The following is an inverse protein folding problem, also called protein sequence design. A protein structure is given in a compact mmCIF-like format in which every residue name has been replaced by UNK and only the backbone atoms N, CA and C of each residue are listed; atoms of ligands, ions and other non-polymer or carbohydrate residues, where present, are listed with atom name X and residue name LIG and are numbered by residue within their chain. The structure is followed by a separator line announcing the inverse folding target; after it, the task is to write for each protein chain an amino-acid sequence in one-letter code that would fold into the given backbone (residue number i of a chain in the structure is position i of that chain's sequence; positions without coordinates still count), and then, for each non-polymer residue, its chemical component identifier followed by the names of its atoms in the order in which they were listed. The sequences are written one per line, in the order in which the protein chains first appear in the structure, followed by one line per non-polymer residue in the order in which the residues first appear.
data_IF_550048082471
#
_entry.id   IF_550048082471
#
_cell.length_a   1.000
_cell.length_b   1.000
_cell.length_c   1.000
_cell.angle_alpha   90.00
_cell.angle_beta   90.00
_cell.angle_gamma   90.00
#
_symmetry.space_group_name_H-M   'P 1'
#
loop_
_entity.id
_entity.type
_entity.pdbx_description
1 polymer ?
#
# COMPACT_ATOMS: atom_id res chain seq x y z
N UNK A 1 56.17 21.16 9.75
CA UNK A 1 55.68 19.54 10.23
C UNK A 1 54.10 20.27 10.41
N UNK A 2 53.81 20.95 11.69
CA UNK A 2 52.57 21.07 11.75
C UNK A 2 51.52 20.94 11.07
N UNK A 3 51.77 21.55 9.88
CA UNK A 3 50.75 21.89 8.85
C UNK A 3 50.24 20.43 8.03
N UNK A 4 50.93 19.64 7.95
CA UNK A 4 51.13 18.54 7.23
C UNK A 4 49.96 17.17 8.31
N UNK A 5 50.40 17.58 10.07
CA UNK A 5 49.43 16.48 11.01
C UNK A 5 48.00 17.23 10.79
N UNK A 6 48.12 18.34 10.90
CA UNK A 6 46.92 19.00 10.85
C UNK A 6 45.74 18.46 9.54
N UNK A 7 46.29 18.55 8.55
CA UNK A 7 45.71 18.21 7.23
C UNK A 7 45.39 16.68 7.14
N UNK A 8 46.52 15.64 7.95
CA UNK A 8 45.68 14.45 8.49
C UNK A 8 44.88 14.19 9.28
N UNK A 9 45.07 14.99 10.38
CA UNK A 9 43.81 15.08 11.40
C UNK A 9 42.64 15.36 10.98
N UNK A 10 42.40 16.64 9.90
CA UNK A 10 41.19 17.00 9.20
C UNK A 10 40.47 16.45 8.42
N UNK A 11 41.56 15.22 7.16
CA UNK A 11 41.02 14.72 6.46
C UNK A 11 40.46 13.03 7.21
N UNK A 12 41.05 12.60 8.07
CA UNK A 12 40.88 11.41 8.90
C UNK A 12 39.17 11.73 9.52
N UNK A 13 38.97 13.27 10.03
CA UNK A 13 37.61 13.89 10.87
C UNK A 13 36.56 13.79 10.02
N UNK A 14 36.99 14.53 8.39
CA UNK A 14 35.94 14.44 7.37
C UNK A 14 35.64 13.52 6.77
N UNK A 15 36.73 11.87 7.14
CA UNK A 15 36.34 10.88 6.43
C UNK A 15 35.46 9.56 7.33
N UNK A 16 35.65 10.08 8.63
CA UNK A 16 34.82 9.74 9.71
C UNK A 16 32.99 10.63 9.69
N UNK A 17 32.90 11.68 9.42
CA UNK A 17 31.63 12.55 9.06
C UNK A 17 31.44 11.86 7.95
N UNK A 18 31.70 11.30 6.90
CA UNK A 18 31.23 11.19 5.51
C UNK A 18 30.76 9.62 5.52
N UNK A 19 31.69 8.87 6.64
CA UNK A 19 30.81 7.30 6.90
C UNK A 19 29.45 7.27 7.83
N UNK A 20 29.73 8.57 8.65
CA UNK A 20 28.68 8.13 9.46
C UNK A 20 27.13 8.86 9.07
N UNK A 21 27.35 9.98 8.38
CA UNK A 21 26.52 10.74 7.17
C UNK A 21 26.07 9.54 6.13
N UNK A 22 26.57 8.63 5.52
CA UNK A 22 26.94 7.34 5.04
C UNK A 22 25.65 6.41 5.46
N UNK A 23 26.50 6.01 6.48
CA UNK A 23 25.45 4.68 7.21
C UNK A 23 23.91 5.13 7.82
N UNK A 24 24.18 6.24 8.18
CA UNK A 24 23.21 6.96 9.18
C UNK A 24 21.53 7.82 8.26
N UNK A 25 22.21 8.58 7.36
CA UNK A 25 21.42 8.82 6.62
C UNK A 25 21.17 8.20 5.01
N UNK A 26 22.11 7.99 4.31
CA UNK A 26 21.94 8.12 2.64
C UNK A 26 21.79 6.34 2.72
N UNK A 27 22.69 5.79 3.31
CA UNK A 27 22.33 3.92 3.01
C UNK A 27 20.41 3.29 3.13
N UNK A 28 20.21 3.70 4.96
CA UNK A 28 18.88 4.04 5.21
C UNK A 28 17.74 4.38 4.20
N UNK A 29 18.15 5.48 3.66
CA UNK A 29 17.55 6.35 2.49
C UNK A 29 17.66 5.61 1.50
N UNK A 30 18.33 4.65 1.00
CA UNK A 30 18.26 3.78 -0.23
C UNK A 30 17.37 2.39 0.01
N UNK A 31 17.68 1.93 0.99
CA UNK A 31 16.74 0.93 1.78
C UNK A 31 15.65 1.21 1.95
N UNK A 32 14.99 2.23 2.12
CA UNK A 32 13.36 2.98 1.93
C UNK A 32 13.10 3.07 0.30
N UNK A 33 14.07 3.31 -0.45
CA UNK A 33 14.01 3.15 -1.94
C UNK A 33 13.17 1.55 -2.47
N UNK A 34 13.87 0.56 -1.77
CA UNK A 34 12.87 -0.85 -2.20
C UNK A 34 11.51 -0.98 -1.77
N UNK A 35 10.93 -1.01 -2.90
CA UNK A 35 9.30 -1.14 -2.56
C UNK A 35 8.49 -2.01 -1.17
N UNK A 36 8.23 -1.82 -0.49
CA UNK A 36 7.72 -2.59 0.59
C UNK A 36 7.01 -3.98 -0.11
N UNK A 37 7.43 -4.81 1.24
CA UNK A 37 7.12 -6.16 0.86
C UNK A 37 6.10 -6.26 1.56
N UNK A 38 5.40 -7.49 1.68
CA UNK A 38 4.31 -8.01 2.91
C UNK A 38 5.18 -8.55 3.74
N UNK A 39 6.22 -8.88 3.68
CA UNK A 39 7.35 -9.39 4.53
C UNK A 39 7.75 -8.48 5.66
N UNK A 40 7.85 -7.26 5.11
CA UNK A 40 8.47 -6.28 5.77
C UNK A 40 7.59 -5.77 6.76
N UNK A 41 6.40 -5.82 5.95
CA UNK A 41 4.83 -4.53 6.45
C UNK A 41 4.75 -5.54 8.23
N UNK A 42 4.59 -7.20 7.68
CA UNK A 42 3.81 -7.95 8.29
C UNK A 42 4.70 -9.14 9.57
N UNK A 43 6.13 -9.16 9.22
CA UNK A 43 6.80 -9.99 9.90
C UNK A 43 6.73 -9.58 11.71
N UNK A 44 7.09 -8.54 11.73
CA UNK A 44 6.99 -8.30 13.15
C UNK A 44 5.34 -7.80 13.74
N UNK A 45 4.70 -8.01 13.43
CA UNK A 45 2.92 -8.19 13.51
C UNK A 45 2.67 -9.09 14.31
N UNK A 46 2.11 -9.42 15.28
CA UNK A 46 1.39 -10.20 15.99
C UNK A 46 0.06 -10.54 16.55
N UNK A 47 -0.66 -8.84 16.34
CA UNK A 47 -2.15 -8.79 16.86
C UNK A 47 -2.50 -7.97 15.37
N UNK A 48 -4.44 -8.19 15.14
CA UNK A 48 -5.08 -7.45 15.05
C UNK A 48 -4.77 -6.07 15.54
N UNK A 49 -4.64 -5.28 13.97
CA UNK A 49 -4.69 -4.24 13.93
C UNK A 49 -5.83 -3.41 13.00
N UNK A 50 -6.33 -2.59 13.61
CA UNK A 50 -7.46 -1.93 13.06
C UNK A 50 -7.47 -0.28 13.11
N UNK A 51 -7.38 0.57 12.00
CA UNK A 51 -7.08 2.16 11.72
C UNK A 51 -8.41 2.25 11.00
N UNK A 52 -8.96 3.40 11.04
CA UNK A 52 -9.47 4.46 10.81
C UNK A 52 -9.58 5.40 10.69
N UNK A 53 -10.03 5.96 9.50
CA UNK A 53 -9.23 7.65 8.62
C UNK A 53 -11.05 7.92 8.06
N UNK A 54 -11.16 9.56 8.66
CA UNK A 54 -12.21 9.87 7.83
C UNK A 54 -11.14 10.58 5.88
N UNK A 55 -12.31 10.81 5.18
CA UNK A 55 -11.52 11.14 3.88
C UNK A 55 -12.13 12.46 3.20
N UNK A 56 -10.99 13.27 2.84
CA UNK A 56 -11.33 14.60 2.85
C UNK A 56 -11.19 15.11 1.04
N UNK A 57 -12.10 16.24 0.62
CA UNK A 57 -12.02 16.75 -0.38
C UNK A 57 -12.04 18.04 -0.60
N UNK A 58 -11.12 19.13 -0.85
CA UNK A 58 -11.01 20.51 -0.66
C UNK A 58 -11.50 21.02 0.68
N UNK A 59 -11.42 20.39 2.10
CA UNK A 59 -11.28 20.70 3.25
C UNK A 59 -12.89 20.30 4.01
N UNK A 60 -13.29 19.69 2.93
CA UNK A 60 -14.79 19.29 3.25
C UNK A 60 -14.56 17.32 3.51
N UNK A 61 -15.08 17.12 4.81
CA UNK A 61 -14.90 15.39 4.75
C UNK A 61 -16.43 14.67 3.94
N UNK A 62 -15.58 13.66 2.91
CA UNK A 62 -16.95 13.48 2.23
C UNK A 62 -16.84 11.71 2.72
N UNK A 63 -15.94 11.25 3.04
CA UNK A 63 -15.61 9.82 3.56
C UNK A 63 -15.61 9.22 4.94
N UNK A 64 -15.41 7.92 4.72
CA UNK A 64 -14.43 7.21 5.92
C UNK A 64 -13.52 5.95 4.87
N UNK A 65 -12.71 5.97 5.43
CA UNK A 65 -11.91 4.51 5.04
C UNK A 65 -11.47 3.33 6.38
N UNK A 66 -11.61 2.24 6.54
CA UNK A 66 -11.01 1.56 7.78
C UNK A 66 -10.60 0.13 6.86
N UNK A 67 -9.64 0.06 8.18
CA UNK A 67 -8.99 -0.95 7.74
C UNK A 67 -8.40 -2.17 8.49
N UNK A 68 -8.68 -3.89 8.63
CA UNK A 68 -8.28 -4.42 9.52
C UNK A 68 -6.96 -5.48 8.95
N UNK A 69 -6.23 -5.31 9.28
CA UNK A 69 -5.16 -6.77 9.47
C UNK A 69 -5.34 -7.80 10.75
N UNK A 70 -6.00 -8.86 10.54
CA UNK A 70 -5.74 -10.19 11.60
C UNK A 70 -4.60 -10.87 11.32
N UNK A 71 -4.26 -11.60 12.19
CA UNK A 71 -2.95 -12.89 12.16
C UNK A 71 -4.09 -13.72 11.71
N UNK A 72 -4.10 -14.90 10.49
CA UNK A 72 -4.76 -15.87 10.56
C UNK A 72 -4.45 -17.64 11.43
N UNK A 73 -4.83 -18.37 12.01
CA UNK A 73 -4.93 -19.50 12.25
C UNK A 73 -3.90 -20.16 11.71
N UNK A 74 -2.86 -20.81 11.71
CA UNK A 74 -1.88 -21.21 10.80
C UNK A 74 -0.76 -20.14 10.03
N UNK A 75 -1.05 -19.15 10.67
CA UNK A 75 0.03 -18.12 10.20
C UNK A 75 -0.37 -17.35 8.76
N UNK A 76 0.68 -16.16 8.75
CA UNK A 76 -0.13 -15.43 7.85
C UNK A 76 -1.02 -14.23 8.08
N UNK A 77 -1.68 -13.77 7.12
CA UNK A 77 -2.43 -12.33 8.05
C UNK A 77 -3.95 -12.36 6.48
N UNK A 78 -4.51 -11.69 7.42
CA UNK A 78 -5.87 -11.30 6.65
C UNK A 78 -5.99 -10.16 6.91
N UNK A 79 -6.28 -9.50 5.43
CA UNK A 79 -6.51 -7.27 5.14
C UNK A 79 -7.82 -7.43 4.87
N UNK A 80 -8.53 -6.53 5.58
CA UNK A 80 -9.92 -6.62 4.85
C UNK A 80 -10.14 -4.88 5.23
N UNK A 81 -10.32 -4.03 4.33
CA UNK A 81 -10.42 -2.17 3.84
C UNK A 81 -11.65 -2.56 3.16
N UNK A 82 -12.64 -1.61 3.81
CA UNK A 82 -13.76 -0.55 3.06
C UNK A 82 -13.52 0.99 3.04
N UNK A 83 -13.90 1.30 2.24
CA UNK A 83 -14.41 3.01 1.99
C UNK A 83 -15.62 3.34 1.26
N UNK A 84 -15.70 4.26 2.37
CA UNK A 84 -17.50 5.12 1.46
C UNK A 84 -17.30 6.33 1.27
N UNK A 85 -17.06 6.73 0.54
CA UNK A 85 -17.46 8.44 0.04
C UNK A 85 -18.30 9.07 -0.48
N UNK A 86 -18.86 9.98 -0.24
CA UNK A 86 -19.67 10.59 -0.80
C UNK A 86 -19.51 11.77 -1.60
N UNK A 87 -19.24 11.42 -2.65
CA UNK A 87 -18.90 12.44 -4.20
C UNK A 87 -20.08 13.09 -4.88
N UNK A 88 -20.90 14.54 -4.43
CA UNK A 88 -21.33 15.42 -4.98
C UNK A 88 -21.13 15.81 -6.52
N UNK A 89 -21.63 15.20 -7.29
CA UNK A 89 -21.02 16.42 -8.92
C UNK A 89 -20.93 17.81 -8.68
N UNK A 90 -19.53 17.88 -8.48
CA UNK A 90 -19.58 19.57 -8.44
C UNK A 90 -19.75 19.95 -10.37
N UNK A 91 -20.86 20.23 -10.45
CA UNK A 91 -21.33 20.59 -11.91
C UNK A 91 -21.23 19.69 -12.95
N UNK A 92 -21.25 18.69 -12.81
CA UNK A 92 -20.87 17.22 -13.85
C UNK A 92 -22.43 16.79 -13.76
N UNK A 93 -22.41 15.61 -14.89
CA UNK A 93 -23.67 15.14 -15.43
C UNK A 93 -23.99 14.09 -13.90
N UNK A 94 -25.30 13.94 -13.45
CA UNK A 94 -26.30 13.71 -12.50
C UNK A 94 -26.07 12.41 -12.52
N UNK A 95 -25.02 11.42 -11.81
CA UNK A 95 -25.04 10.15 -11.79
C UNK A 95 -25.67 9.20 -10.86
N UNK A 96 -26.33 8.13 -11.26
CA UNK A 96 -27.58 7.17 -10.44
C UNK A 96 -26.98 6.98 -8.99
N UNK A 97 -25.90 6.84 -8.85
CA UNK A 97 -25.48 7.22 -6.82
C UNK A 97 -24.48 8.05 -6.96
N UNK A 98 -24.70 9.12 -5.73
CA UNK A 98 -23.75 10.25 -5.40
C UNK A 98 -22.42 9.58 -4.06
N UNK A 99 -22.28 8.05 -4.37
CA UNK A 99 -21.73 7.76 -3.60
C UNK A 99 -20.64 6.21 -4.28
N UNK A 100 -18.99 6.57 -4.11
CA UNK A 100 -18.56 5.57 -4.50
C UNK A 100 -18.01 4.54 -2.84
N UNK A 101 -18.35 3.90 -3.12
CA UNK A 101 -17.73 2.31 -2.05
C UNK A 101 -16.69 1.67 -2.59
N UNK A 102 -16.00 1.04 -1.85
CA UNK A 102 -14.97 -0.05 -1.89
C UNK A 102 -14.58 -0.96 -0.97
N UNK A 103 -14.69 -2.48 -1.25
CA UNK A 103 -14.17 -3.69 -0.51
C UNK A 103 -13.14 -4.27 -1.11
N UNK A 104 -12.39 -3.97 0.10
CA UNK A 104 -11.61 -5.31 -0.48
C UNK A 104 -10.81 -6.26 0.98
N UNK A 105 -10.82 -7.56 0.37
CA UNK A 105 -10.00 -8.54 1.22
C UNK A 105 -8.78 -9.52 0.66
N UNK A 106 -7.71 -9.30 1.42
CA UNK A 106 -6.62 -9.82 0.84
C UNK A 106 -5.93 -10.80 1.60
N UNK A 107 -5.23 -11.82 1.46
CA UNK A 107 -4.82 -13.14 2.06
C UNK A 107 -3.30 -13.31 1.86
N UNK A 108 -2.48 -13.48 2.81
CA UNK A 108 -1.12 -13.35 3.22
C UNK A 108 -0.85 -15.27 3.55
N UNK A 109 0.05 -16.12 3.20
CA UNK A 109 0.04 -17.48 3.89
C UNK A 109 1.19 -16.65 4.96
N UNK A 110 1.34 -18.38 5.44
CA UNK A 110 2.70 -18.14 6.62
C UNK A 110 4.11 -17.63 5.92
N UNK A 111 4.83 -16.78 5.18
CA UNK A 111 5.46 -16.72 4.52
C UNK A 111 5.30 -15.02 4.04
N UNK A 112 4.24 -14.58 4.30
CA UNK A 112 3.87 -13.28 3.71
C UNK A 112 3.61 -13.03 3.18
N UNK A 113 3.30 -13.88 1.94
CA UNK A 113 2.71 -14.22 0.37
C UNK A 113 0.91 -14.26 -0.21
N UNK A 114 1.35 -13.20 -0.97
CA UNK A 114 -0.32 -13.20 -1.14
C UNK A 114 -0.62 -14.12 -1.87
N UNK A 115 -1.89 -15.01 -1.24
CA UNK A 115 -2.73 -16.00 -1.78
C UNK A 115 -3.90 -15.75 -2.52
N UNK A 116 -4.95 -14.43 -2.40
CA UNK A 116 -5.56 -14.66 -3.16
C UNK A 116 -5.86 -12.82 -2.41
N UNK A 117 -6.58 -12.45 -3.34
CA UNK A 117 -7.38 -11.31 -3.51
C UNK A 117 -8.68 -10.98 -3.95
N UNK A 118 -9.49 -10.43 -3.16
CA UNK A 118 -11.09 -9.44 -3.66
C UNK A 118 -11.10 -8.38 -3.29
N UNK A 119 -11.46 -7.41 -4.44
CA UNK A 119 -12.31 -6.23 -4.43
C UNK A 119 -13.73 -5.96 -5.02
N UNK A 120 -14.44 -5.18 -4.26
CA UNK A 120 -15.75 -5.44 -4.77
C UNK A 120 -15.90 -3.62 -4.17
N UNK A 121 -16.77 -2.78 -5.36
CA UNK A 121 -17.16 -1.79 -5.13
C UNK A 121 -18.43 -1.24 -6.45
N UNK A 122 -18.79 0.41 -5.96
CA UNK A 122 -19.75 0.98 -6.96
C UNK A 122 -18.45 2.21 -6.84
N UNK A 123 -18.49 2.79 -8.08
CA UNK A 123 -18.20 4.05 -8.34
C UNK A 123 -19.29 5.08 -9.05
N UNK A 124 -20.28 5.21 -8.22
CA UNK A 124 -21.35 5.96 -8.62
C UNK A 124 -22.52 5.89 -9.58
N UNK A 125 -22.67 4.38 -9.06
CA UNK A 125 -23.76 3.58 -10.02
C UNK A 125 -23.14 2.68 -11.02
N UNK A 126 -21.67 2.66 -10.83
CA UNK A 126 -20.93 1.22 -11.77
C UNK A 126 -20.23 0.57 -10.64
N UNK A 127 -20.54 -0.96 -11.12
CA UNK A 127 -20.63 -1.77 -10.13
C UNK A 127 -18.73 -2.52 -10.70
N UNK A 128 -17.56 -2.25 -10.04
CA UNK A 128 -16.25 -2.86 -10.19
C UNK A 128 -16.44 -3.82 -9.38
N UNK A 129 -15.41 -4.38 -9.91
CA UNK A 129 -14.99 -5.95 -9.30
C UNK A 129 -13.74 -6.35 -9.87
N UNK A 130 -12.34 -6.50 -8.89
CA UNK A 130 -11.00 -7.56 -9.17
C UNK A 130 -11.30 -8.75 -8.13
N UNK A 131 -10.52 -9.37 -8.84
CA UNK A 131 -10.02 -10.98 -8.32
C UNK A 131 -8.90 -11.36 -8.45
N UNK A 132 -7.80 -12.22 -7.77
CA UNK A 132 -6.79 -12.54 -7.81
C UNK A 132 -6.36 -13.63 -6.96
N UNK A 133 -6.29 -14.82 -7.87
CA UNK A 133 -5.47 -15.66 -7.12
C UNK A 133 -4.10 -16.76 -7.40
N UNK A 134 -3.19 -16.74 -6.67
CA UNK A 134 -1.78 -16.77 -7.20
C UNK A 134 -1.93 -18.35 -7.27
N UNK A 135 -0.77 -17.95 -8.47
CA UNK A 135 -0.20 -19.55 -8.99
C UNK A 135 1.23 -19.63 -9.65
N UNK A 136 1.99 -20.03 -8.10
CA UNK A 136 3.55 -20.09 -8.27
C UNK A 136 3.84 -18.43 -8.19
N UNK A 137 4.50 -18.10 -9.60
CA UNK A 137 5.38 -16.47 -9.76
C UNK A 137 4.00 -15.82 -10.34
N UNK A 138 3.20 -16.11 -10.69
CA UNK A 138 1.51 -15.26 -11.47
C UNK A 138 0.56 -15.20 -10.19
N UNK A 139 -0.17 -14.37 -10.65
CA UNK A 139 -1.65 -14.17 -10.52
C UNK A 139 -2.84 -14.54 -11.48
N UNK A 140 -3.49 -15.45 -11.89
CA UNK A 140 -4.77 -15.81 -11.73
C UNK A 140 -5.87 -14.21 -11.80
N UNK A 141 -6.33 -13.15 -12.54
CA UNK A 141 -6.23 -12.21 -12.38
C UNK A 141 -7.26 -12.36 -13.02
N UNK A 142 -8.79 -11.65 -12.81
CA UNK A 142 -10.16 -11.39 -13.33
C UNK A 142 -10.71 -10.38 -12.89
N UNK A 143 -11.11 -9.33 -13.46
CA UNK A 143 -11.63 -7.79 -13.14
C UNK A 143 -13.06 -7.60 -13.70
N UNK A 144 -13.63 -6.96 -13.88
CA UNK A 144 -14.34 -5.84 -14.18
C UNK A 144 -14.63 -4.34 -13.90
N UNK A 145 -14.31 -3.45 -14.86
CA UNK A 145 -14.30 -2.35 -15.10
C UNK A 145 -14.79 -1.44 -15.91
N UNK A 146 -16.15 -1.57 -16.16
CA UNK A 146 -16.88 -0.83 -17.01
C UNK A 146 -16.39 -1.26 -18.73
N UNK A 147 -15.61 -0.93 -18.64
CA UNK A 147 -14.95 -0.96 -19.94
C UNK A 147 -13.74 -1.83 -20.35
N UNK A 148 -13.43 -2.27 -19.50
CA UNK A 148 -12.36 -3.66 -19.44
C UNK A 148 -13.03 -4.63 -18.69
N UNK A 149 -13.65 -5.75 -19.06
CA UNK A 149 -13.64 -6.96 -18.80
C UNK A 149 -12.74 -7.93 -19.12
N UNK A 150 -12.43 -8.82 -18.11
CA UNK A 150 -11.00 -9.99 -18.05
C UNK A 150 -11.57 -11.07 -17.45
N UNK A 151 -11.71 -12.04 -18.23
CA UNK A 151 -12.44 -13.54 -17.22
C UNK A 151 -10.95 -14.23 -17.27
N UNK A 152 -9.87 -14.38 -15.93
CA UNK A 152 -8.83 -15.47 -15.67
C UNK A 152 -7.63 -15.10 -16.70
N UNK A 153 -6.94 -13.90 -16.73
CA UNK A 153 -5.25 -13.75 -17.47
C UNK A 153 -4.14 -14.13 -16.05
N UNK A 154 -3.39 -14.65 -16.91
CA UNK A 154 -2.49 -14.83 -15.82
C UNK A 154 -1.12 -13.56 -15.94
N UNK A 155 -1.39 -12.86 -14.72
CA UNK A 155 -0.16 -12.19 -14.74
C UNK A 155 1.55 -12.30 -14.15
N UNK A 156 2.57 -11.71 -14.54
CA UNK A 156 3.92 -12.09 -13.82
C UNK A 156 3.63 -11.14 -12.49
N UNK A 157 3.63 -11.94 -11.63
CA UNK A 157 3.50 -11.74 -10.22
C UNK A 157 4.46 -12.08 -8.75
N UNK A 158 5.54 -10.71 -9.31
CA UNK A 158 7.38 -11.13 -8.14
C UNK A 158 6.33 -11.88 -6.81
N UNK A 159 7.36 -12.34 -6.55
CA UNK A 159 7.17 -13.21 -4.97
C UNK A 159 7.44 -12.00 -3.80
N UNK A 160 7.72 -11.35 -3.80
CA UNK A 160 7.52 -10.72 -2.97
C UNK A 160 7.00 -9.42 -3.20
N UNK A 161 6.50 -8.87 -4.30
CA UNK A 161 5.57 -7.83 -4.76
C UNK A 161 4.55 -7.88 -3.70
N UNK A 162 3.71 -5.88 -3.30
CA UNK A 162 2.97 -5.64 -2.52
C UNK A 162 2.13 -5.28 -3.44
N UNK A 163 0.60 -5.55 -3.05
CA UNK A 163 -0.33 -4.65 -4.02
C UNK A 163 -0.41 -3.38 -3.20
N UNK A 164 -1.24 -2.94 -3.57
CA UNK A 164 -1.49 -1.35 -2.63
C UNK A 164 -3.10 -1.49 -2.14
N UNK A 165 -2.64 -2.56 -1.11
CA UNK A 165 -4.26 -3.13 -0.58
C UNK A 165 -4.71 -2.54 0.50
N UNK A 166 -3.93 -1.56 1.24
CA UNK A 166 -4.43 -0.83 2.11
C UNK A 166 -4.77 0.22 1.49
N UNK A 167 -6.25 1.17 1.52
CA UNK A 167 -6.48 2.31 0.99
C UNK A 167 -5.50 3.44 1.80
N UNK A 168 -4.56 3.08 2.86
CA UNK A 168 -3.87 3.81 3.87
C UNK A 168 -2.66 3.15 3.13
N UNK A 169 -1.26 3.86 3.64
CA UNK A 169 -1.80 5.26 3.08
C UNK A 169 -2.27 5.65 1.84
N UNK A 170 -3.06 6.70 1.16
CA UNK A 170 -3.78 6.53 -0.17
C UNK A 170 -2.37 7.38 -0.59
N UNK A 171 -1.52 7.02 -1.68
CA UNK A 171 -0.29 7.07 -2.32
C UNK A 171 -0.56 8.65 -2.56
N UNK A 172 -1.96 8.74 -3.43
CA UNK A 172 -2.50 9.47 -4.88
C UNK A 172 -2.82 10.56 -4.30
N UNK A 173 -3.66 11.28 -2.98
CA UNK A 173 -4.66 12.50 -2.92
C UNK A 173 -4.24 12.93 -1.34
N UNK A 174 -4.17 13.84 -1.06
CA UNK A 174 -4.38 14.87 -0.08
C UNK A 174 -3.88 14.22 1.15
N UNK A 175 -3.55 15.63 1.60
CA UNK A 175 -3.10 15.76 2.83
C UNK A 175 -3.80 14.48 4.03
N UNK A 176 -2.91 13.36 4.53
CA UNK A 176 -4.15 12.17 5.68
C UNK A 176 -3.44 13.38 6.59
N UNK A 177 -4.60 13.92 8.05
CA UNK A 177 -5.04 13.83 9.00
C UNK A 177 -5.33 12.42 9.74
#
# INVERSE_FOLDING_TARGET
MSRHLWLLVSGCVWAGMMYLLFQYEIQPYFEYQKPPTYQTIFRDRKQAEHQKRAVFFAESRIGDAESLSEPLTGGGFRMRSRMLMHMKAFGGLQLPDDRAYMSSEFRLDSAFLLTDFRINGNLQGVPVTAKGERQGDKILLSYNLVILKNEGTLVPFPKDATLSDNFLPYQGGGRLE
#
